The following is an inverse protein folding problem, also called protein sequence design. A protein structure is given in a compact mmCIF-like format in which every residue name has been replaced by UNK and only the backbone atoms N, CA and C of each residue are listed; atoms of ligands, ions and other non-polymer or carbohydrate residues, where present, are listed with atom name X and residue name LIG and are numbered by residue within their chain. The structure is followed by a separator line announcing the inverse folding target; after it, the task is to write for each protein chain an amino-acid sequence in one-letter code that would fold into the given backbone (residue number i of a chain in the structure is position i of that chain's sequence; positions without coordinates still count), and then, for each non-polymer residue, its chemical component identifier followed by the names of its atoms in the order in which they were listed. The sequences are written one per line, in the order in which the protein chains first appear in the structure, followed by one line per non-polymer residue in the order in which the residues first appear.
data_IF_662912189158
#
_entry.id   IF_662912189158
#
_cell.length_a   1.000
_cell.length_b   1.000
_cell.length_c   1.000
_cell.angle_alpha   90.00
_cell.angle_beta   90.00
_cell.angle_gamma   90.00
#
_symmetry.space_group_name_H-M   'P 1'
#
loop_
_entity.id
_entity.type
_entity.pdbx_description
1 polymer ?
#
# COMPACT_ATOMS: atom_id res chain seq x y z
N UNK A 1 2.49 9.25 19.95
CA UNK A 1 0.57 9.15 18.87
C UNK A 1 0.38 8.00 17.91
N UNK A 2 1.66 7.55 17.06
CA UNK A 2 1.76 7.13 15.56
C UNK A 2 1.94 5.50 16.25
N UNK A 3 2.91 5.18 17.34
CA UNK A 3 2.90 4.27 17.94
C UNK A 3 1.68 3.69 18.48
N UNK A 4 0.81 4.33 18.99
CA UNK A 4 -0.42 4.16 19.97
C UNK A 4 -1.44 3.84 18.78
N UNK A 5 -1.65 4.64 18.17
CA UNK A 5 -2.66 3.85 17.38
C UNK A 5 -2.19 2.92 16.10
N UNK A 6 -1.22 2.60 15.68
CA UNK A 6 -0.64 1.22 15.27
C UNK A 6 -0.87 0.08 16.07
N UNK A 7 -0.41 0.35 17.59
CA UNK A 7 -0.61 -0.73 19.01
C UNK A 7 -2.63 -1.13 18.73
N UNK A 8 -3.41 0.12 18.79
CA UNK A 8 -4.50 0.19 18.77
C UNK A 8 -5.20 -0.95 17.65
N UNK A 9 -4.47 -0.47 16.35
CA UNK A 9 -4.77 -1.48 15.07
C UNK A 9 -4.34 -2.85 15.24
N UNK A 10 -3.17 -3.28 16.20
CA UNK A 10 -2.72 -3.89 16.42
C UNK A 10 -3.34 -4.79 17.13
N UNK A 11 -4.14 -4.63 18.17
CA UNK A 11 -5.16 -5.01 19.48
C UNK A 11 -6.15 -5.22 18.79
N UNK A 12 -7.00 -4.62 18.22
CA UNK A 12 -8.16 -4.90 17.11
C UNK A 12 -8.60 -6.42 16.71
N UNK A 13 -7.95 -6.74 16.71
CA UNK A 13 -8.13 -8.82 16.23
C UNK A 13 -8.29 -9.16 17.39
N UNK A 14 -8.02 -8.89 18.74
CA UNK A 14 -8.14 -9.25 19.59
C UNK A 14 -9.39 -9.18 20.71
N UNK A 15 -10.39 -8.34 20.34
CA UNK A 15 -12.01 -8.11 21.03
C UNK A 15 -12.89 -8.41 19.89
N UNK A 16 -13.73 -9.01 20.98
CA UNK A 16 -14.99 -9.30 20.21
C UNK A 16 -15.49 -8.61 18.74
N UNK A 17 -16.34 -9.08 17.50
CA UNK A 17 -16.20 -8.77 16.49
C UNK A 17 -16.79 -7.85 16.32
N UNK A 18 -17.57 -6.57 17.21
CA UNK A 18 -18.29 -5.46 17.12
C UNK A 18 -16.69 -5.02 17.67
N UNK A 19 -16.14 -4.62 18.31
CA UNK A 19 -14.98 -3.96 18.91
C UNK A 19 -13.73 -3.84 17.65
N UNK A 20 -13.76 -5.03 16.60
CA UNK A 20 -12.96 -4.76 15.84
C UNK A 20 -12.87 -3.53 15.04
N UNK A 21 -14.79 -3.87 14.71
CA UNK A 21 -15.08 -2.74 13.41
C UNK A 21 -15.13 -1.36 14.07
N UNK A 22 -15.54 -1.50 15.24
CA UNK A 22 -15.61 0.24 16.02
C UNK A 22 -14.11 0.84 16.43
N UNK A 23 -13.24 -0.52 16.40
CA UNK A 23 -11.48 -0.05 16.10
C UNK A 23 -11.47 0.49 14.58
N UNK A 24 -11.83 -0.25 13.74
CA UNK A 24 -11.74 0.05 12.35
C UNK A 24 -12.18 1.54 12.23
N UNK A 25 -13.35 1.62 11.90
CA UNK A 25 -14.07 2.99 12.42
C UNK A 25 -13.34 4.07 13.46
N UNK A 26 -12.57 3.59 14.34
CA UNK A 26 -11.81 5.17 15.09
C UNK A 26 -10.73 4.80 14.48
N UNK A 27 -10.40 3.91 13.52
CA UNK A 27 -8.59 4.28 12.72
C UNK A 27 -8.88 4.66 11.43
N UNK A 28 -9.93 4.50 10.92
CA UNK A 28 -10.82 5.27 9.52
C UNK A 28 -10.83 7.07 10.28
N UNK A 29 -11.37 6.78 11.20
CA UNK A 29 -11.30 8.13 11.99
C UNK A 29 -10.23 9.27 12.63
N UNK A 30 -9.44 7.75 13.03
CA UNK A 30 -8.18 8.48 13.36
C UNK A 30 -7.36 9.02 12.39
N UNK A 31 -7.18 8.33 11.04
CA UNK A 31 -6.38 8.80 9.43
C UNK A 31 -7.82 9.70 9.23
N UNK A 32 -8.75 10.13 9.81
CA UNK A 32 -9.26 11.29 8.87
C UNK A 32 -8.79 12.47 9.98
N UNK A 33 -8.80 12.29 11.16
CA UNK A 33 -8.41 13.15 12.14
C UNK A 33 -6.26 13.68 11.72
N UNK A 34 -5.76 12.47 11.55
CA UNK A 34 -4.48 12.51 10.80
C UNK A 34 -4.46 13.30 9.62
N UNK A 35 -5.68 13.26 8.62
CA UNK A 35 -5.27 13.83 7.84
C UNK A 35 -5.09 15.02 8.26
N UNK A 36 -5.53 15.95 9.21
CA UNK A 36 -5.76 17.32 9.71
C UNK A 36 -4.28 17.83 10.26
N UNK A 37 -3.34 16.86 10.50
CA UNK A 37 -2.19 17.01 11.00
C UNK A 37 -1.23 17.02 10.20
N UNK A 38 -1.15 16.58 8.76
CA UNK A 38 -0.22 16.53 7.55
C UNK A 38 -0.50 18.23 6.96
N UNK A 39 -0.19 19.31 8.00
CA UNK A 39 -0.60 20.77 6.76
C UNK A 39 0.57 20.89 6.49
N UNK A 40 0.00 21.93 5.49
CA UNK A 40 1.62 22.86 4.58
C UNK A 40 1.59 23.62 5.48
N UNK A 41 2.73 23.90 6.48
CA UNK A 41 3.31 24.99 6.02
C UNK A 41 3.86 25.61 5.61
N UNK A 42 3.74 26.52 4.14
CA UNK A 42 3.58 27.25 3.36
C UNK A 42 4.75 28.19 4.07
N UNK A 43 5.73 28.22 4.33
CA UNK A 43 6.29 29.37 4.92
C UNK A 43 6.57 30.35 3.46
N UNK A 44 6.09 30.58 2.93
CA UNK A 44 6.30 32.06 1.96
C UNK A 44 6.61 32.83 3.09
N UNK A 45 8.49 33.48 3.22
CA UNK A 45 8.59 35.19 3.57
C UNK A 45 7.99 35.73 2.74
N UNK A 46 6.68 36.25 3.45
CA UNK A 46 6.72 37.23 2.97
C UNK A 46 5.33 37.94 4.23
N UNK A 47 4.85 39.09 4.43
CA UNK A 47 3.80 39.75 5.65
C UNK A 47 2.83 39.04 5.51
N UNK A 48 1.89 39.22 6.72
CA UNK A 48 1.00 38.32 6.74
C UNK A 48 -0.48 39.50 6.31
N UNK A 49 -0.78 39.02 4.91
CA UNK A 49 -2.48 39.02 4.76
C UNK A 49 -3.57 38.17 4.86
N UNK A 50 -4.07 38.15 5.75
CA UNK A 50 -5.42 36.94 6.14
C UNK A 50 -5.94 36.65 4.97
N UNK A 51 -5.80 36.10 3.85
CA UNK A 51 -6.04 35.07 3.09
C UNK A 51 -5.94 34.21 4.16
N UNK A 52 -7.33 33.07 4.09
CA UNK A 52 -7.28 31.82 4.46
C UNK A 52 -7.09 31.02 3.17
N UNK A 53 -5.95 31.00 3.75
CA UNK A 53 -5.48 29.63 2.51
C UNK A 53 -5.90 28.26 3.23
N UNK A 54 -6.65 27.78 2.56
CA UNK A 54 -7.06 26.27 2.52
C UNK A 54 -5.72 25.34 2.57
N UNK A 55 -6.01 25.07 3.68
CA UNK A 55 -4.41 24.00 3.92
C UNK A 55 -4.46 22.68 3.15
N UNK A 56 -4.49 22.36 2.06
CA UNK A 56 -5.04 21.17 1.34
C UNK A 56 -3.87 19.73 2.07
N UNK A 57 -4.67 18.84 2.85
CA UNK A 57 -3.77 17.92 2.65
C UNK A 57 -3.22 16.69 1.91
N UNK A 58 -2.14 16.08 2.49
CA UNK A 58 -1.17 15.52 1.30
C UNK A 58 -1.92 14.45 0.76
N UNK A 59 -2.60 13.78 2.39
CA UNK A 59 -3.12 12.53 2.22
C UNK A 59 -4.28 12.67 1.55
N UNK A 60 -5.15 13.62 1.68
CA UNK A 60 -6.68 14.06 1.29
C UNK A 60 -6.88 13.70 -0.61
N UNK A 61 -5.31 14.78 -0.89
CA UNK A 61 -5.12 14.90 -2.10
C UNK A 61 -4.74 13.45 -2.91
N UNK A 62 -3.69 12.77 -2.31
CA UNK A 62 -3.34 11.52 -3.11
C UNK A 62 -5.18 10.64 -3.44
N UNK A 63 -5.41 10.82 -2.13
CA UNK A 63 -6.71 9.94 -1.83
C UNK A 63 -7.44 10.14 -3.36
N UNK A 64 -8.20 11.31 -3.58
CA UNK A 64 -9.05 11.76 -4.35
C UNK A 64 -8.25 11.86 -5.81
N UNK A 65 -7.10 12.05 -6.03
CA UNK A 65 -6.31 11.84 -7.24
C UNK A 65 -6.41 10.44 -7.64
N UNK A 66 -5.59 9.21 -6.74
CA UNK A 66 -5.94 8.12 -7.11
C UNK A 66 -7.50 7.51 -7.80
N UNK A 67 -8.11 7.89 -6.75
CA UNK A 67 -9.64 7.61 -7.24
C UNK A 67 -10.64 8.46 -8.50
N UNK A 68 -9.45 9.69 -8.68
CA UNK A 68 -10.60 10.50 -10.14
C UNK A 68 -10.05 10.09 -11.40
N UNK A 69 -8.34 8.89 -11.19
CA UNK A 69 -8.05 8.25 -12.50
C UNK A 69 -8.46 7.09 -13.25
N UNK A 70 -9.43 7.11 -13.83
CA UNK A 70 -10.48 5.93 -14.37
C UNK A 70 -9.87 4.57 -14.29
N UNK A 71 -8.33 4.78 -15.23
CA UNK A 71 -7.57 3.68 -15.40
C UNK A 71 -7.07 2.71 -14.18
N UNK A 72 -7.03 4.00 -12.89
CA UNK A 72 -6.53 3.28 -11.51
C UNK A 72 -7.85 2.41 -10.96
N UNK A 73 -8.96 3.19 -10.96
CA UNK A 73 -10.43 2.34 -10.56
C UNK A 73 -10.49 1.41 -11.40
N UNK A 74 -10.27 1.31 -12.69
CA UNK A 74 -10.51 0.43 -13.54
C UNK A 74 -9.87 -0.91 -13.49
N UNK A 75 -8.42 -0.96 -13.37
CA UNK A 75 -7.37 -1.53 -12.52
C UNK A 75 -7.47 -1.87 -11.31
N UNK A 76 -7.96 -1.20 -10.65
CA UNK A 76 -8.83 -1.94 -8.97
C UNK A 76 -10.05 -2.83 -9.06
N UNK A 77 -10.82 -2.57 -9.67
CA UNK A 77 -12.06 -3.07 -10.04
C UNK A 77 -12.13 -4.70 -10.57
N UNK A 78 -11.26 -4.50 -11.73
CA UNK A 78 -11.21 -6.10 -12.28
C UNK A 78 -10.05 -6.96 -11.40
N UNK A 79 -9.24 -6.42 -10.66
CA UNK A 79 -8.31 -6.87 -9.47
C UNK A 79 -9.03 -7.64 -8.63
N UNK A 80 -9.85 -6.80 -7.95
CA UNK A 80 -10.95 -7.28 -7.12
C UNK A 80 -11.62 -8.50 -7.19
N UNK A 81 -12.71 -8.01 -8.47
CA UNK A 81 -13.30 -9.00 -9.10
C UNK A 81 -12.59 -10.68 -9.43
N UNK A 82 -11.58 -10.45 -10.35
CA UNK A 82 -10.12 -11.67 -10.38
C UNK A 82 -9.75 -12.09 -9.18
N UNK A 83 -9.75 -11.42 -8.20
CA UNK A 83 -9.17 -12.31 -6.89
C UNK A 83 -10.15 -12.97 -6.16
N UNK A 84 -11.75 -12.82 -6.32
CA UNK A 84 -12.44 -13.24 -5.41
C UNK A 84 -13.24 -14.34 -6.63
N UNK A 85 -13.53 -14.30 -7.98
CA UNK A 85 -13.55 -15.66 -8.69
C UNK A 85 -12.47 -16.51 -7.96
N UNK A 86 -11.16 -16.20 -8.26
CA UNK A 86 -9.93 -17.10 -7.89
C UNK A 86 -10.29 -18.08 -6.75
N UNK A 87 -10.56 -17.06 -5.47
CA UNK A 87 -10.61 -17.60 -4.10
C UNK A 87 -11.70 -18.26 -3.94
N UNK A 88 -12.98 -17.80 -4.80
CA UNK A 88 -13.86 -18.74 -4.87
C UNK A 88 -13.65 -20.23 -5.32
N UNK A 89 -13.04 -20.06 -6.76
CA UNK A 89 -12.62 -21.38 -7.71
C UNK A 89 -11.60 -22.43 -7.24
N UNK A 90 -10.57 -21.76 -5.78
CA UNK A 90 -9.94 -22.29 -4.99
C UNK A 90 -10.90 -23.20 -3.78
N UNK A 91 -11.37 -22.78 -3.40
CA UNK A 91 -12.17 -23.32 -2.83
C UNK A 91 -13.49 -24.50 -3.25
N UNK A 92 -13.71 -24.09 -4.11
CA UNK A 92 -14.52 -25.06 -4.96
C UNK A 92 -13.67 -26.35 -5.40
N UNK A 93 -12.17 -26.27 -5.40
CA UNK A 93 -11.79 -27.98 -5.76
C UNK A 93 -12.08 -28.82 -4.76
N UNK A 94 -13.31 -29.74 -4.93
CA UNK A 94 -12.64 -31.16 -3.71
C UNK A 94 -11.76 -31.60 -4.24
N UNK A 95 -11.12 -32.15 -2.91
CA UNK A 95 -10.45 -33.09 -2.76
C UNK A 95 -8.63 -32.58 -2.72
N UNK A 96 -8.59 -31.57 -3.48
CA UNK A 96 -7.15 -30.03 -3.04
C UNK A 96 -7.52 -29.40 -1.87
N UNK A 97 -6.90 -30.27 -0.63
CA UNK A 97 -6.63 -29.82 0.39
C UNK A 97 -5.26 -28.63 -0.07
N UNK A 98 -5.49 -27.67 -1.10
CA UNK A 98 -4.55 -26.73 -1.29
C UNK A 98 -4.23 -26.31 -0.04
N UNK A 99 -3.12 -26.81 0.49
CA UNK A 99 -2.24 -26.23 1.56
C UNK A 99 -2.57 -24.85 2.06
N UNK A 100 -3.20 -24.33 3.45
CA UNK A 100 -3.89 -23.36 3.72
C UNK A 100 -3.05 -22.31 3.25
N UNK A 101 -1.66 -22.32 3.67
CA UNK A 101 -0.62 -21.38 2.98
C UNK A 101 -0.72 -21.33 1.52
N UNK A 102 -1.13 -22.27 0.25
CA UNK A 102 -1.05 -21.53 -0.96
C UNK A 102 -2.25 -20.44 -0.95
N UNK A 103 -3.34 -21.13 -0.44
CA UNK A 103 -4.49 -19.85 -1.06
C UNK A 103 -4.14 -18.76 -0.70
N UNK A 104 -3.69 -18.53 1.16
CA UNK A 104 -2.86 -17.21 1.18
C UNK A 104 -1.93 -16.20 0.40
N UNK A 105 -1.02 -17.46 0.06
CA UNK A 105 0.28 -16.91 -0.82
C UNK A 105 -0.54 -16.09 -1.95
N UNK A 106 -1.36 -17.11 -2.98
CA UNK A 106 -1.88 -16.53 -4.25
C UNK A 106 -2.79 -15.00 -3.98
N UNK A 107 -3.61 -14.66 -2.57
CA UNK A 107 -4.28 -13.75 -2.35
C UNK A 107 -3.24 -12.68 -2.46
N UNK A 108 -2.23 -13.16 -1.42
CA UNK A 108 -1.29 -11.71 -0.81
C UNK A 108 -0.45 -11.47 -2.69
N UNK A 109 -0.10 -12.40 -3.42
CA UNK A 109 0.81 -12.44 -4.85
C UNK A 109 -0.13 -11.58 -5.39
N UNK A 110 -1.74 -11.79 -5.56
CA UNK A 110 -2.57 -10.83 -6.45
C UNK A 110 -2.67 -9.89 -6.32
N UNK A 111 -3.08 -9.17 -4.65
CA UNK A 111 -3.06 -8.43 -4.48
C UNK A 111 -2.28 -7.00 -4.10
N UNK A 112 -0.73 -7.58 -4.10
CA UNK A 112 0.33 -7.23 -4.49
C UNK A 112 0.93 -6.64 -6.12
N UNK A 113 -0.10 -7.82 -6.76
CA UNK A 113 0.05 -7.41 -8.46
C UNK A 113 -0.55 -5.75 -8.75
N UNK A 114 -1.47 -5.70 -8.22
CA UNK A 114 -2.21 -4.62 -8.73
C UNK A 114 -1.09 -3.37 -8.86
N UNK A 115 -1.23 -3.22 -9.84
CA UNK A 115 -0.49 -1.97 -10.68
C UNK A 115 -0.54 -1.00 -10.34
N UNK A 116 -1.78 0.10 -10.08
CA UNK A 116 -2.11 1.19 -9.57
C UNK A 116 -1.72 1.51 -7.93
N UNK A 117 -1.83 0.51 -7.39
CA UNK A 117 -1.30 0.80 -5.80
C UNK A 117 0.26 0.67 -6.08
N UNK A 118 1.10 -0.07 -6.63
CA UNK A 118 2.55 -0.03 -6.40
C UNK A 118 3.48 1.01 -7.19
N UNK A 119 2.94 1.26 -8.30
CA UNK A 119 3.02 2.43 -9.40
C UNK A 119 2.85 3.88 -9.19
N UNK A 120 2.49 4.16 -7.56
CA UNK A 120 2.26 5.61 -7.13
C UNK A 120 2.91 6.75 -7.88
N UNK A 121 4.36 6.21 -7.77
CA UNK A 121 5.53 7.76 -8.09
C UNK A 121 5.83 7.27 -9.60
N UNK A 122 5.90 6.55 -10.40
CA UNK A 122 5.73 6.02 -11.79
C UNK A 122 4.24 7.02 -12.49
N UNK A 123 3.23 6.64 -11.44
CA UNK A 123 2.27 7.55 -11.65
C UNK A 123 2.27 9.00 -12.33
N UNK A 124 3.57 9.70 -11.70
CA UNK A 124 3.33 10.66 -10.80
C UNK A 124 4.31 11.76 -11.73
N UNK A 125 4.25 11.04 -13.50
CA UNK A 125 5.63 11.69 -14.35
C UNK A 125 4.98 13.36 -14.48
N UNK A 126 3.76 13.78 -14.81
CA UNK A 126 3.76 14.97 -14.92
C UNK A 126 3.73 15.87 -13.25
N UNK A 127 2.96 15.17 -12.29
CA UNK A 127 3.35 15.77 -11.39
C UNK A 127 4.72 16.27 -10.56
N UNK A 128 5.63 15.42 -11.05
CA UNK A 128 7.33 15.65 -10.87
C UNK A 128 7.86 16.93 -11.46
N UNK A 129 7.04 16.88 -13.08
CA UNK A 129 7.63 18.43 -13.52
C UNK A 129 6.58 19.29 -12.84
N UNK A 130 5.85 19.16 -12.04
CA UNK A 130 5.14 20.73 -11.64
C UNK A 130 6.24 20.76 -10.50
N UNK A 131 6.26 19.77 -9.43
CA UNK A 131 7.39 19.61 -8.22
C UNK A 131 8.56 20.15 -8.47
N UNK A 132 9.17 20.38 -9.60
CA UNK A 132 10.31 21.52 -9.52
C UNK A 132 10.36 22.50 -9.35
N UNK A 133 8.78 23.04 -9.47
CA UNK A 133 8.40 24.45 -8.88
C UNK A 133 8.05 24.48 -7.47
N UNK A 134 7.47 23.58 -6.80
CA UNK A 134 6.45 23.69 -5.59
C UNK A 134 7.60 22.32 -4.72
N UNK A 135 8.61 22.81 -4.13
CA UNK A 135 9.66 21.35 -3.48
C UNK A 135 8.92 21.08 -2.37
N UNK A 136 8.10 19.52 -2.51
CA UNK A 136 7.73 18.83 -1.51
C UNK A 136 8.78 18.28 -0.70
N UNK A 137 8.62 17.96 0.27
CA UNK A 137 9.88 16.63 0.97
C UNK A 137 9.42 15.40 0.71
N UNK A 138 10.32 14.61 -0.04
CA UNK A 138 9.73 13.33 -0.54
C UNK A 138 9.63 12.26 0.40
N UNK A 139 10.01 12.05 1.95
CA UNK A 139 9.42 11.54 2.63
C UNK A 139 7.84 11.61 2.85
N UNK A 140 7.55 13.07 2.97
CA UNK A 140 6.29 13.30 3.16
C UNK A 140 5.43 12.76 2.19
N UNK A 141 5.63 12.78 0.85
CA UNK A 141 4.76 12.22 -0.60
C UNK A 141 4.91 10.74 -0.02
N UNK A 142 6.25 9.81 0.05
CA UNK A 142 5.90 8.33 0.39
C UNK A 142 5.18 8.01 1.57
N UNK A 143 5.37 8.58 2.68
CA UNK A 143 4.38 8.68 3.93
C UNK A 143 2.72 8.89 3.50
N UNK A 144 2.29 9.85 2.47
CA UNK A 144 1.10 9.73 1.99
C UNK A 144 0.98 8.68 0.86
N UNK A 145 1.61 8.07 0.27
CA UNK A 145 1.46 7.13 -0.52
C UNK A 145 1.52 6.01 -0.23
N UNK A 146 2.29 5.46 0.85
CA UNK A 146 2.17 4.31 1.64
C UNK A 146 0.70 3.97 2.17
N UNK A 147 0.32 5.06 2.87
CA UNK A 147 -0.87 5.01 3.60
C UNK A 147 -1.74 4.84 3.31
N UNK A 148 -1.90 5.67 1.46
CA UNK A 148 -3.02 5.12 0.62
C UNK A 148 -3.04 3.65 -0.11
N UNK A 149 -2.06 3.50 -0.06
CA UNK A 149 -1.74 2.20 -0.88
C UNK A 149 -2.04 0.87 0.05
N UNK A 150 -2.09 1.35 1.25
CA UNK A 150 -1.87 0.14 2.38
C UNK A 150 -3.30 0.21 2.63
N UNK A 151 -4.01 1.20 2.92
CA UNK A 151 -5.25 1.29 3.46
C UNK A 151 -6.32 0.57 2.03
N UNK A 152 -5.88 0.53 0.87
CA UNK A 152 -6.62 0.12 -0.27
C UNK A 152 -6.17 -1.33 -0.29
N UNK A 153 -5.11 -1.75 0.04
CA UNK A 153 -4.77 -3.18 -0.15
C UNK A 153 -5.00 -3.99 1.32
N UNK A 154 -5.46 -3.36 2.43
CA UNK A 154 -5.75 -4.25 3.53
C UNK A 154 -7.61 -4.04 3.20
N UNK A 155 -8.27 -2.76 2.65
CA UNK A 155 -9.66 -3.29 2.57
C UNK A 155 -9.60 -4.30 1.44
N UNK A 156 -9.08 -4.46 0.71
CA UNK A 156 -9.31 -5.99 -0.18
C UNK A 156 -9.15 -7.09 0.53
N UNK A 157 -7.85 -7.32 1.43
CA UNK A 157 -7.92 -8.32 2.03
C UNK A 157 -8.95 -8.18 3.42
N UNK A 158 -9.62 -7.78 3.59
CA UNK A 158 -10.69 -7.61 4.63
C UNK A 158 -11.49 -8.31 4.30
N UNK A 159 -12.05 -8.04 3.05
CA UNK A 159 -13.14 -8.72 2.09
C UNK A 159 -13.22 -9.83 1.63
N UNK A 160 -11.84 -10.28 1.30
CA UNK A 160 -11.69 -11.90 0.98
C UNK A 160 -12.06 -12.64 2.03
N UNK A 161 -11.19 -12.09 3.23
CA UNK A 161 -11.24 -12.59 4.58
C UNK A 161 -13.00 -12.82 4.92
N UNK A 162 -13.64 -11.81 4.60
CA UNK A 162 -14.76 -11.63 5.16
C UNK A 162 -15.78 -12.63 4.71
N UNK A 163 -15.31 -12.72 3.41
CA UNK A 163 -16.07 -13.44 2.55
C UNK A 163 -15.98 -14.81 2.83
N UNK A 164 -14.79 -15.16 2.93
CA UNK A 164 -14.26 -16.66 3.47
C UNK A 164 -14.74 -17.40 4.71
N UNK A 165 -14.80 -16.38 5.63
CA UNK A 165 -15.32 -16.24 6.71
C UNK A 165 -17.10 -16.52 7.16
N UNK A 166 -17.76 -16.16 5.91
CA UNK A 166 -19.10 -15.89 5.81
C UNK A 166 -19.64 -17.42 5.10
N UNK A 167 -18.69 -17.51 3.86
CA UNK A 167 -19.41 -18.44 2.82
C UNK A 167 -18.51 -19.85 3.51
N UNK A 168 -17.15 -19.57 4.00
CA UNK A 168 -16.75 -20.96 3.78
C UNK A 168 -16.14 -21.21 5.29
N UNK A 169 -16.67 -20.09 6.06
CA UNK A 169 -16.82 -20.70 7.84
C UNK A 169 -14.99 -20.83 8.22
N UNK A 170 -14.14 -20.40 7.40
CA UNK A 170 -12.72 -20.32 8.07
C UNK A 170 -12.58 -19.39 9.20
N UNK A 171 -12.16 -19.77 10.50
CA UNK A 171 -11.68 -19.03 11.61
C UNK A 171 -10.29 -18.37 11.44
N UNK A 172 -10.00 -17.28 10.80
CA UNK A 172 -8.56 -16.48 10.18
C UNK A 172 -8.30 -15.88 11.20
N UNK A 173 -8.31 -15.55 12.10
CA UNK A 173 -7.83 -14.03 13.60
C UNK A 173 -6.74 -13.91 13.66
N UNK A 174 -5.57 -15.47 13.70
CA UNK A 174 -4.08 -14.99 13.88
C UNK A 174 -3.66 -14.98 12.62
N UNK A 175 -3.88 -15.35 11.72
CA UNK A 175 -3.18 -15.51 10.61
C UNK A 175 -3.40 -14.55 9.28
N UNK A 176 -4.95 -14.01 9.55
CA UNK A 176 -5.14 -12.63 8.81
C UNK A 176 -4.15 -11.84 8.92
N UNK A 177 -3.68 -11.81 10.59
CA UNK A 177 -2.57 -10.85 11.57
C UNK A 177 -1.56 -10.97 10.39
N UNK A 178 -0.84 -12.00 10.50
CA UNK A 178 0.21 -12.59 9.77
C UNK A 178 0.17 -11.75 8.26
N UNK A 179 -0.92 -12.44 7.55
CA UNK A 179 -1.02 -12.04 6.12
C UNK A 179 -1.03 -10.47 5.90
N UNK A 180 -1.82 -9.81 6.90
CA UNK A 180 -2.17 -8.38 7.17
C UNK A 180 -0.85 -7.42 7.42
N UNK A 181 0.45 -7.85 8.36
CA UNK A 181 1.31 -7.99 8.33
C UNK A 181 2.52 -8.24 7.03
N UNK A 182 2.47 -8.96 6.02
CA UNK A 182 3.22 -9.10 5.26
C UNK A 182 2.38 -8.03 3.92
N UNK A 183 1.72 -7.93 3.93
CA UNK A 183 1.02 -7.04 2.76
C UNK A 183 1.32 -6.02 2.82
N UNK A 184 1.28 -5.35 4.44
CA UNK A 184 1.96 -4.16 4.81
C UNK A 184 3.56 -4.13 3.76
N UNK A 185 4.63 -4.93 4.61
CA UNK A 185 5.58 -4.72 4.26
C UNK A 185 5.66 -5.05 2.45
N UNK A 186 5.25 -5.64 2.02
CA UNK A 186 5.21 -6.39 0.46
C UNK A 186 5.01 -5.06 -0.34
N UNK A 187 3.63 -4.24 0.40
CA UNK A 187 3.66 -2.64 -0.13
C UNK A 187 4.65 -1.32 0.10
N UNK A 188 5.67 -1.87 1.18
CA UNK A 188 6.02 -0.84 1.42
C UNK A 188 7.54 -0.72 0.62
N UNK A 189 8.07 -2.41 0.53
CA UNK A 189 8.95 -2.28 -0.31
C UNK A 189 8.93 -2.27 -2.16
N UNK A 190 7.68 -3.00 -2.51
CA UNK A 190 7.11 -2.14 -3.94
C UNK A 190 6.96 -0.39 -3.88
N UNK A 191 6.84 0.09 -3.40
CA UNK A 191 6.48 1.82 -3.49
C UNK A 191 8.01 2.25 -3.09
N UNK A 192 9.05 1.79 -1.79
CA UNK A 192 10.08 2.34 -1.61
C UNK A 192 10.78 2.00 -3.15
N UNK A 193 10.53 0.89 -4.21
CA UNK A 193 11.41 0.48 -4.99
C UNK A 193 10.77 1.27 -6.14
N UNK A 194 9.57 1.78 -5.98
CA UNK A 194 9.12 2.49 -7.18
C UNK A 194 9.50 4.26 -7.13
N UNK A 195 9.83 4.50 -5.93
CA UNK A 195 10.10 5.92 -5.22
C UNK A 195 12.15 6.37 -6.01
N UNK A 196 12.63 4.84 -5.81
CA UNK A 196 14.11 4.50 -6.42
C UNK A 196 14.21 4.76 -8.02
N UNK A 197 13.76 3.99 -7.81
CA UNK A 197 13.48 3.78 -9.63
C UNK A 197 11.96 4.15 -10.58
N UNK A 198 11.19 5.18 -10.52
CA UNK A 198 10.24 5.34 -11.01
C UNK A 198 10.47 4.99 -12.47
N UNK A 199 9.02 4.26 -13.42
CA UNK A 199 9.05 4.07 -14.39
C UNK A 199 8.36 5.51 -15.40
N UNK A 200 9.53 6.00 -15.86
CA UNK A 200 9.10 7.48 -16.30
C UNK A 200 9.36 7.88 -18.04
N UNK A 201 9.55 6.46 -18.44
CA UNK A 201 9.62 6.47 -19.85
C UNK A 201 8.40 5.68 -20.76
N UNK A 202 7.56 6.81 -20.79
CA UNK A 202 5.92 6.37 -21.10
C UNK A 202 5.20 7.52 -21.72
N UNK A 203 4.42 7.72 -22.72
CA UNK A 203 3.73 8.71 -23.00
C UNK A 203 2.62 8.38 -22.08
N UNK A 204 1.82 7.74 -22.57
CA UNK A 204 -0.08 7.30 -21.48
C UNK A 204 0.27 6.30 -20.79
N UNK A 205 -0.27 6.39 -19.47
CA UNK A 205 -0.52 5.76 -18.43
C UNK A 205 -1.01 4.25 -18.90
N UNK A 206 -1.44 4.02 -20.04
CA UNK A 206 -1.75 2.52 -20.58
C UNK A 206 -0.33 1.66 -20.36
N UNK A 207 0.61 2.25 -21.24
CA UNK A 207 1.89 2.04 -21.34
C UNK A 207 2.78 1.74 -20.18
N UNK A 208 2.45 2.47 -19.45
CA UNK A 208 3.24 2.39 -17.40
C UNK A 208 2.40 1.16 -17.27
N UNK A 209 0.97 0.92 -17.76
CA UNK A 209 0.85 -0.69 -16.98
C UNK A 209 1.01 -1.87 -18.14
N UNK A 210 1.42 -1.48 -18.99
CA UNK A 210 1.96 -2.53 -19.97
C UNK A 210 3.67 -2.27 -19.93
N UNK A 211 4.11 -2.04 -19.35
CA UNK A 211 5.48 -1.62 -19.03
C UNK A 211 5.76 -3.20 -18.06
N UNK A 212 6.94 -4.11 -18.40
CA UNK A 212 7.41 -4.96 -18.23
C UNK A 212 8.35 -5.01 -16.61
N UNK A 213 9.16 -3.56 -16.76
CA UNK A 213 9.25 -3.41 -15.53
C UNK A 213 8.80 -2.87 -14.54
N UNK A 214 8.01 -3.09 -14.89
CA UNK A 214 6.73 -2.91 -13.15
C UNK A 214 7.02 -4.26 -12.50
N UNK A 215 7.49 -5.20 -13.34
CA UNK A 215 7.59 -6.76 -12.64
C UNK A 215 9.02 -6.89 -11.71
N UNK A 216 9.90 -5.59 -12.18
CA UNK A 216 11.15 -6.26 -11.12
C UNK A 216 10.98 -5.71 -9.63
N UNK A 217 9.83 -5.06 -9.38
CA UNK A 217 9.08 -4.70 -7.59
C UNK A 217 8.53 -6.09 -7.56
N UNK A 218 7.94 -6.57 -8.36
CA UNK A 218 7.17 -8.06 -7.77
C UNK A 218 8.44 -9.31 -7.55
N UNK A 219 9.49 -9.55 -8.28
CA UNK A 219 10.27 -10.57 -8.24
C UNK A 219 10.95 -10.73 -7.00
N UNK A 220 11.28 -8.80 -6.43
CA UNK A 220 11.81 -8.90 -5.18
C UNK A 220 10.95 -9.25 -3.97
N UNK A 221 9.45 -9.32 -4.51
CA UNK A 221 8.22 -9.63 -3.26
C UNK A 221 8.05 -11.10 -3.17
N UNK A 222 8.77 -11.68 -4.07
CA UNK A 222 8.35 -13.50 -4.45
C UNK A 222 8.98 -14.17 -3.67
N UNK A 223 10.31 -14.39 -2.88
CA UNK A 223 10.89 -15.17 -2.20
C UNK A 223 10.74 -14.55 -0.80
N UNK A 224 10.63 -13.49 -0.46
CA UNK A 224 9.65 -13.78 1.44
C UNK A 224 8.72 -14.42 1.07
N UNK A 225 7.18 -14.11 0.64
CA UNK A 225 6.33 -14.56 -0.03
C UNK A 225 6.48 -16.27 -0.28
N UNK A 226 7.21 -17.16 -0.51
CA UNK A 226 7.44 -18.21 -0.91
C UNK A 226 7.99 -18.66 0.45
N UNK A 227 8.93 -18.17 0.96
CA UNK A 227 9.49 -18.23 2.70
C UNK A 227 8.39 -18.46 3.54
N UNK A 228 7.31 -17.36 3.55
CA UNK A 228 6.42 -17.14 4.56
C UNK A 228 5.49 -18.38 4.68
N UNK A 229 5.55 -19.08 3.28
CA UNK A 229 4.72 -20.40 3.34
C UNK A 229 5.02 -21.51 3.26
N UNK A 230 6.00 -21.94 2.70
CA UNK A 230 7.25 -23.22 2.76
C UNK A 230 7.78 -23.03 3.83
N UNK A 231 8.41 -21.99 5.20
CA UNK A 231 9.14 -22.54 6.17
C UNK A 231 8.60 -21.90 7.10
N UNK A 232 8.52 -20.64 7.03
CA UNK A 232 7.74 -19.69 8.53
C UNK A 232 7.86 -17.98 8.24
N UNK A 233 6.60 -17.46 8.89
CA UNK A 233 6.35 -16.16 8.92
C UNK A 233 7.56 -15.36 9.51
N UNK A 234 8.19 -15.67 10.63
CA UNK A 234 9.40 -14.83 11.36
C UNK A 234 10.56 -14.67 10.25
N UNK A 235 10.82 -16.05 9.41
CA UNK A 235 11.86 -16.29 8.72
C UNK A 235 11.65 -15.34 7.67
N UNK A 236 10.56 -14.89 7.32
CA UNK A 236 9.68 -14.45 6.08
C UNK A 236 10.50 -12.74 6.26
N UNK A 237 9.45 -11.98 8.05
CA UNK A 237 9.95 -10.84 7.93
C UNK A 237 11.11 -10.53 8.46
N UNK A 238 11.81 -11.54 8.58
CA UNK A 238 13.49 -11.18 8.57
C UNK A 238 14.31 -10.87 7.14
N UNK A 239 13.71 -11.62 6.62
CA UNK A 239 14.04 -11.04 4.96
C UNK A 239 13.53 -10.22 4.62
N UNK A 240 12.55 -9.76 4.61
CA UNK A 240 11.59 -8.18 4.27
C UNK A 240 11.93 -6.79 5.10
N UNK A 241 12.85 -7.25 6.44
CA UNK A 241 13.23 -6.29 7.20
C UNK A 241 14.77 -5.90 6.89
N UNK A 242 15.47 -7.70 5.97
CA UNK A 242 16.97 -7.19 5.37
C UNK A 242 16.39 -6.07 4.17
N UNK A 243 15.67 -6.82 3.37
CA UNK A 243 15.65 -5.90 2.21
C UNK A 243 15.22 -4.57 2.45
N UNK A 244 14.24 -4.38 3.23
CA UNK A 244 14.04 -3.04 3.49
C UNK A 244 15.54 -2.01 4.11
N UNK A 245 15.78 -2.77 4.71
CA UNK A 245 17.50 -2.07 5.33
C UNK A 245 18.48 -1.66 4.29
N UNK A 246 18.26 -2.16 3.19
CA UNK A 246 19.16 -2.68 2.11
C UNK A 246 18.71 -1.82 1.15
N UNK A 247 17.45 -1.30 0.75
CA UNK A 247 16.44 -0.21 0.14
C UNK A 247 17.24 1.06 0.79
N UNK A 248 17.15 1.01 2.33
CA UNK A 248 17.19 2.40 2.67
C UNK A 248 18.80 2.92 2.34
N UNK A 249 19.35 1.98 2.86
CA UNK A 249 21.27 2.03 2.90
C UNK A 249 21.57 2.66 1.42
N UNK A 250 20.54 2.45 0.33
CA UNK A 250 21.16 2.39 -1.32
C UNK A 250 20.37 3.76 -1.51
N UNK A 251 18.71 4.31 -0.80
CA UNK A 251 18.60 5.09 -1.05
C UNK A 251 19.45 6.35 -0.43
N UNK A 252 19.88 6.27 0.75
CA UNK A 252 21.04 7.41 1.21
C UNK A 252 22.26 7.07 0.50
N UNK A 253 23.04 6.27 -0.03
CA UNK A 253 24.42 6.00 -0.75
C UNK A 253 23.84 6.74 -2.17
N UNK A 254 23.03 7.00 -2.90
CA UNK A 254 22.09 6.95 -4.44
C UNK A 254 21.51 7.88 -4.44
N UNK A 255 20.33 8.08 -3.69
CA UNK A 255 19.33 9.22 -3.69
C UNK A 255 19.82 9.97 -3.63
N UNK A 256 20.24 11.46 -4.81
CA UNK A 256 20.67 12.11 -4.85
C UNK A 256 19.90 13.64 -4.44
N UNK A 257 18.43 13.66 -3.93
CA UNK A 257 17.46 14.45 -3.86
C UNK A 257 16.77 14.25 -2.80
N UNK A 258 16.68 15.36 -1.30
CA UNK A 258 15.73 15.39 -0.80
C UNK A 258 14.05 15.55 -0.88
N UNK A 259 13.76 16.45 -2.28
CA UNK A 259 12.57 16.89 -3.14
C UNK A 259 12.36 15.78 -4.22
N UNK A 260 10.86 16.14 -3.88
CA UNK A 260 9.80 15.30 -5.03
C UNK A 260 10.31 16.58 -6.58
N UNK A 261 10.85 15.72 -7.28
CA UNK A 261 11.06 16.53 -8.71
C UNK A 261 11.64 16.88 -9.45
N UNK A 262 13.34 17.03 -8.58
CA UNK A 262 14.03 17.27 -9.22
C UNK A 262 15.05 16.31 -10.26
N UNK A 263 16.08 16.98 -11.01
CA UNK A 263 16.32 15.81 -12.22
C UNK A 263 17.69 15.61 -11.93
#
# INVERSE_FOLDING_TARGET
MTISLLLALFLSPFFNKFISLVVLILVLLGVSIFTNFIKFNVKKRKKPTKATVNEISILKWEFKKFFIEKTNVIGIISMFLFLNILNYNIESIDGMTVEFGLKYFLILLIISSISPLNLMFSSDKELRKIATYMPVKKRSIFMAKILVSTLISQFFLSIVVFINEMLFQEKLGLLYFKVSILLFFLTFLRLKLDMIKPILDYEDKMELWRNPKKYLSLMIVIPPLFVAVALNFYISLVIILSGCLVLELYSQLYGKEDFFGYK
#
